data_IF_069865810569
#
_entry.id   IF_069865810569
#
_cell.length_a   1.000
_cell.length_b   1.000
_cell.length_c   1.000
_cell.angle_alpha   90.00
_cell.angle_beta   90.00
_cell.angle_gamma   90.00
#
_symmetry.space_group_name_H-M   'P 1'
#
loop_
_entity.id
_entity.type
_entity.pdbx_description
1 polymer ?
#
# COMPACT_ATOMS: atom_id res chain seq x y z
N UNK A 1 9.16 -27.41 -39.60
CA UNK A 1 9.98 -26.32 -38.69
C UNK A 1 9.34 -25.06 -38.87
N UNK A 2 8.31 -24.79 -39.73
CA UNK A 2 7.54 -23.21 -40.11
C UNK A 2 6.45 -23.30 -38.77
N UNK A 3 5.79 -24.39 -38.58
CA UNK A 3 4.79 -24.41 -37.46
C UNK A 3 5.44 -23.99 -36.32
N UNK A 4 6.75 -24.90 -36.05
CA UNK A 4 7.32 -24.75 -34.67
C UNK A 4 8.00 -23.03 -34.17
N UNK A 5 8.49 -22.44 -35.35
CA UNK A 5 8.82 -21.04 -35.16
C UNK A 5 7.71 -20.22 -34.92
N UNK A 6 6.81 -20.46 -35.83
CA UNK A 6 5.11 -19.64 -35.10
C UNK A 6 4.90 -20.23 -33.94
N UNK A 7 5.14 -20.87 -33.62
CA UNK A 7 4.41 -22.17 -31.99
C UNK A 7 5.30 -20.75 -31.13
N UNK A 8 6.65 -20.78 -31.89
CA UNK A 8 7.66 -19.71 -30.49
C UNK A 8 7.55 -18.57 -30.75
N UNK A 9 7.22 -17.90 -32.01
CA UNK A 9 6.99 -16.60 -31.78
C UNK A 9 5.68 -16.25 -31.00
N UNK A 10 4.80 -17.34 -31.25
CA UNK A 10 3.33 -16.44 -30.30
C UNK A 10 3.59 -16.87 -29.05
N UNK A 11 4.48 -18.04 -28.57
CA UNK A 11 4.93 -17.57 -27.00
C UNK A 11 5.81 -16.48 -26.59
N UNK A 12 6.76 -16.24 -27.71
CA UNK A 12 7.58 -15.06 -26.84
C UNK A 12 6.42 -13.70 -26.79
N UNK A 13 5.54 -13.75 -27.70
CA UNK A 13 4.46 -12.08 -27.66
C UNK A 13 3.83 -12.77 -26.36
N UNK A 14 2.94 -13.98 -26.20
CA UNK A 14 2.72 -14.10 -25.16
C UNK A 14 3.81 -13.92 -23.69
N UNK A 15 4.55 -14.03 -23.79
CA UNK A 15 5.76 -13.78 -22.09
C UNK A 15 5.35 -12.12 -22.65
N UNK A 16 5.91 -11.27 -23.51
CA UNK A 16 5.92 -10.49 -23.43
C UNK A 16 4.62 -9.04 -23.07
N UNK A 17 3.65 -9.63 -23.75
CA UNK A 17 2.55 -9.09 -23.04
C UNK A 17 2.19 -9.42 -21.67
N UNK A 18 2.35 -10.88 -20.87
CA UNK A 18 2.42 -10.75 -19.79
C UNK A 18 3.53 -9.94 -18.37
N UNK A 19 4.60 -9.94 -19.00
CA UNK A 19 5.88 -9.44 -18.55
C UNK A 19 5.34 -7.55 -18.56
N UNK A 20 4.81 -6.96 -19.97
CA UNK A 20 3.76 -5.78 -19.81
C UNK A 20 2.40 -5.28 -18.61
N UNK A 21 1.81 -6.75 -18.72
CA UNK A 21 0.63 -6.66 -17.63
C UNK A 21 1.42 -6.81 -16.37
N UNK A 22 2.49 -7.64 -15.64
CA UNK A 22 2.89 -7.29 -14.71
C UNK A 22 3.62 -5.96 -14.50
N UNK A 23 3.82 -5.73 -15.03
CA UNK A 23 4.64 -4.55 -14.77
C UNK A 23 4.07 -3.32 -14.55
N UNK A 24 2.83 -3.12 -15.17
CA UNK A 24 1.52 -2.31 -14.67
C UNK A 24 0.92 -2.64 -13.47
N UNK A 25 0.54 -3.88 -13.04
CA UNK A 25 0.40 -4.29 -11.72
C UNK A 25 1.24 -4.15 -10.86
N UNK A 26 2.36 -4.03 -10.92
CA UNK A 26 3.40 -3.83 -9.95
C UNK A 26 3.32 -2.66 -9.68
N UNK A 27 3.22 -1.37 -10.79
CA UNK A 27 3.43 -0.25 -10.49
C UNK A 27 2.57 0.24 -10.02
N UNK A 28 0.80 0.02 -9.95
CA UNK A 28 -0.13 0.32 -9.42
C UNK A 28 -0.39 -0.55 -7.74
N UNK A 29 0.15 -1.50 -7.81
CA UNK A 29 0.60 -2.17 -6.46
C UNK A 29 1.70 -0.79 -5.32
N UNK A 30 2.50 -0.84 -5.96
CA UNK A 30 3.45 0.17 -5.10
C UNK A 30 2.94 1.73 -5.28
N UNK A 31 2.22 1.50 -5.83
CA UNK A 31 1.33 3.30 -6.14
C UNK A 31 0.28 3.10 -4.55
N UNK A 32 -0.45 2.17 -4.70
CA UNK A 32 -1.40 1.85 -3.66
C UNK A 32 -1.02 1.26 -1.79
N UNK A 33 0.55 0.76 -2.42
CA UNK A 33 1.38 0.68 -1.04
C UNK A 33 1.57 1.65 -0.28
N UNK A 34 2.48 2.42 -1.37
CA UNK A 34 2.65 4.10 -0.43
C UNK A 34 1.78 5.02 -0.30
N UNK A 35 0.72 4.97 -0.78
CA UNK A 35 -1.01 5.76 -0.84
C UNK A 35 -1.32 4.90 1.17
N UNK A 36 -1.45 3.60 1.10
CA UNK A 36 -1.61 2.57 2.53
C UNK A 36 -0.90 3.40 3.30
N UNK A 37 0.89 3.55 3.40
CA UNK A 37 1.33 3.36 4.07
C UNK A 37 1.47 5.31 4.78
N UNK A 38 1.17 5.78 3.91
CA UNK A 38 0.79 7.48 4.00
C UNK A 38 -0.19 7.38 4.91
N UNK A 39 -1.27 6.82 4.59
CA UNK A 39 -2.49 6.75 5.80
C UNK A 39 -2.38 6.00 6.91
N UNK A 40 -1.37 4.82 7.10
CA UNK A 40 -1.57 4.58 8.37
C UNK A 40 -0.38 5.44 9.29
N UNK A 41 0.66 6.01 8.69
CA UNK A 41 1.61 7.45 9.29
C UNK A 41 0.54 8.41 10.07
N UNK A 42 -0.72 9.25 8.75
CA UNK A 42 -1.73 9.94 10.02
C UNK A 42 -2.29 9.67 10.92
N UNK A 43 -2.95 8.24 10.22
CA UNK A 43 -4.23 7.57 11.60
C UNK A 43 -3.08 7.52 12.80
N UNK A 44 -1.96 7.17 12.71
CA UNK A 44 -0.98 7.21 13.57
C UNK A 44 -0.72 7.86 14.62
N UNK A 45 -0.82 9.31 14.00
CA UNK A 45 -0.55 10.46 14.68
C UNK A 45 -1.53 11.12 15.27
N UNK A 46 -2.50 11.01 14.27
CA UNK A 46 -3.75 11.18 14.97
C UNK A 46 -4.67 10.35 15.89
N UNK A 47 -4.20 9.15 16.16
CA UNK A 47 -4.20 8.31 17.18
C UNK A 47 -3.33 8.92 18.54
N UNK A 48 -2.04 9.34 18.51
CA UNK A 48 -1.15 9.87 19.25
C UNK A 48 -1.72 11.17 19.84
N UNK A 49 -2.05 12.49 19.05
CA UNK A 49 -2.67 13.45 19.20
C UNK A 49 -4.01 13.24 20.49
N UNK A 50 -4.92 12.45 19.92
CA UNK A 50 -6.02 12.14 20.84
C UNK A 50 -5.78 11.52 22.04
N UNK A 51 -5.02 10.55 22.17
CA UNK A 51 -4.48 9.90 23.26
C UNK A 51 -3.97 10.87 24.14
N UNK A 52 -2.80 11.76 23.51
CA UNK A 52 -2.41 13.30 24.44
C UNK A 52 -3.41 14.19 24.93
N UNK A 53 -4.69 14.29 24.24
CA UNK A 53 -5.55 15.57 24.51
C UNK A 53 -6.11 14.74 25.45
N UNK A 54 -6.76 13.02 25.83
CA UNK A 54 -7.23 12.38 26.69
C UNK A 54 -6.70 12.33 28.06
N UNK A 55 -5.19 12.09 27.85
CA UNK A 55 -4.17 12.24 29.20
C UNK A 55 -4.66 13.39 29.83
N UNK A 56 -4.10 14.84 29.08
CA UNK A 56 -4.45 16.08 29.88
C UNK A 56 -5.78 16.26 30.26
N UNK A 57 -6.85 15.90 29.66
CA UNK A 57 -8.36 16.03 29.70
C UNK A 57 -8.46 15.31 31.48
N UNK A 58 -7.89 13.87 31.16
CA UNK A 58 -7.88 13.43 32.46
C UNK A 58 -7.19 13.78 33.59
N UNK A 59 -5.85 14.28 33.36
CA UNK A 59 -4.83 15.32 34.40
C UNK A 59 -5.65 16.28 34.57
N UNK A 60 -6.55 17.13 34.66
CA UNK A 60 -7.55 18.42 34.69
C UNK A 60 -8.30 17.76 35.66
N UNK A 61 -8.82 16.50 35.90
CA UNK A 61 -10.19 16.46 36.26
C UNK A 61 -9.64 15.96 38.02
N UNK A 62 -10.47 16.54 39.00
CA UNK A 62 -10.12 16.95 40.12
C UNK A 62 -9.55 15.39 40.79
N UNK A 63 -10.55 14.47 40.98
CA UNK A 63 -10.93 12.83 41.20
C UNK A 63 -9.42 11.99 40.35
N UNK A 64 -9.04 12.79 39.48
CA UNK A 64 -8.23 12.15 39.58
C UNK A 64 -6.98 12.22 39.80
N UNK A 65 -6.89 13.58 40.40
CA UNK A 65 -5.78 14.34 41.58
C UNK A 65 -5.45 13.30 42.60
N UNK A 66 -6.56 12.69 43.05
CA UNK A 66 -7.07 12.27 44.26
C UNK A 66 -6.33 11.01 44.59
#
# INVERSE_FOLDING_TARGET
MVNELNALESKIAQVAALCRTLRLENGELRQKLSAAESEKANFSQRMGDARERLEQLVGQLPEAKA
#
